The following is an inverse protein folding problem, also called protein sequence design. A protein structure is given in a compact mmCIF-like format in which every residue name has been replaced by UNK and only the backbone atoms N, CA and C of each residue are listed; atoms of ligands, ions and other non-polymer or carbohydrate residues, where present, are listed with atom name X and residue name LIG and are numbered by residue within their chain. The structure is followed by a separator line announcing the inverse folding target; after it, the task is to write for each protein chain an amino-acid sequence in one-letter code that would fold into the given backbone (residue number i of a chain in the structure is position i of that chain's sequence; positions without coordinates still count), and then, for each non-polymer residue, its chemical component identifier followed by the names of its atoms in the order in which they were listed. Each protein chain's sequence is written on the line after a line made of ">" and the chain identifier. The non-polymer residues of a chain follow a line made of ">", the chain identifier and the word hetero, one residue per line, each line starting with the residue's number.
data_IF_187512063105
#
_entry.id   IF_187512063105
#
_cell.length_a   1.000
_cell.length_b   1.000
_cell.length_c   1.000
_cell.angle_alpha   90.00
_cell.angle_beta   90.00
_cell.angle_gamma   90.00
#
_symmetry.space_group_name_H-M   'P 1'
#
loop_
_entity.id
_entity.type
_entity.pdbx_description
1 polymer ?
#
# COMPACT_ATOMS: atom_id res chain seq x y z
N UNK A 1 22.26 37.89 21.23
CA UNK A 1 23.01 35.89 21.93
C UNK A 1 22.61 34.98 20.75
N UNK A 2 23.10 34.30 20.26
CA UNK A 2 23.47 32.47 19.61
C UNK A 2 21.85 32.00 19.96
N UNK A 3 21.76 31.44 18.67
CA UNK A 3 20.34 30.54 18.11
C UNK A 3 21.14 29.47 18.47
N UNK A 4 20.49 28.55 19.22
CA UNK A 4 20.68 27.04 19.81
C UNK A 4 20.26 26.02 18.62
N UNK A 5 20.82 25.46 18.14
CA UNK A 5 21.05 24.41 17.12
C UNK A 5 20.33 23.34 17.38
N UNK A 6 19.19 22.87 17.03
CA UNK A 6 18.02 21.82 17.06
C UNK A 6 19.17 20.42 16.98
N UNK A 7 19.31 19.89 17.67
CA UNK A 7 20.19 18.42 17.71
C UNK A 7 19.35 17.76 17.13
N UNK A 8 20.29 17.32 15.58
CA UNK A 8 19.88 15.89 14.53
C UNK A 8 19.31 14.97 15.50
N UNK A 9 18.27 14.49 15.75
CA UNK A 9 17.55 13.34 15.36
C UNK A 9 18.85 12.48 15.49
N UNK A 10 19.45 11.56 15.69
CA UNK A 10 20.84 10.50 15.46
C UNK A 10 19.77 9.25 14.68
N UNK A 11 19.86 8.88 13.18
CA UNK A 11 19.59 8.26 12.42
C UNK A 11 19.26 6.41 13.10
N UNK A 12 18.15 6.00 13.19
CA UNK A 12 18.11 4.49 13.59
C UNK A 12 19.56 3.61 13.54
N UNK A 13 19.61 3.35 14.25
CA UNK A 13 21.18 2.12 14.41
C UNK A 13 20.69 1.01 13.25
N UNK A 14 21.36 0.53 12.71
CA UNK A 14 20.96 -0.53 11.50
C UNK A 14 20.63 -1.92 13.07
N UNK A 15 19.69 -2.86 12.42
CA UNK A 15 19.55 -3.92 12.92
C UNK A 15 21.01 -4.83 13.00
N UNK A 16 21.18 -5.36 13.90
CA UNK A 16 22.44 -6.22 13.95
C UNK A 16 22.26 -7.17 12.83
N UNK A 17 23.62 -6.96 12.05
CA UNK A 17 23.86 -7.67 11.23
C UNK A 17 24.83 -9.17 12.03
N UNK A 18 23.90 -10.24 12.41
CA UNK A 18 24.90 -11.22 11.57
C UNK A 18 23.37 -12.40 11.60
N UNK A 19 23.79 -12.90 10.47
CA UNK A 19 23.52 -14.40 10.50
C UNK A 19 24.63 -14.81 9.58
N UNK A 20 25.54 -15.72 9.90
CA UNK A 20 27.10 -16.40 8.75
C UNK A 20 27.01 -17.47 8.65
N UNK A 21 26.06 -18.22 8.65
CA UNK A 21 26.04 -19.66 8.28
C UNK A 21 25.36 -19.85 7.31
N UNK A 22 24.98 -18.80 6.17
CA UNK A 22 24.79 -19.36 4.29
C UNK A 22 23.62 -20.14 4.29
N UNK A 23 22.73 -20.01 4.85
CA UNK A 23 21.48 -20.61 4.54
C UNK A 23 20.33 -19.63 4.14
N UNK A 24 20.80 -18.68 3.63
CA UNK A 24 20.20 -17.34 2.80
C UNK A 24 19.17 -18.06 1.30
N UNK A 25 18.23 -17.11 0.97
CA UNK A 25 17.37 -17.60 -0.13
C UNK A 25 18.53 -17.11 -1.47
N UNK A 26 18.70 -18.52 -2.52
CA UNK A 26 19.53 -18.48 -3.87
C UNK A 26 18.99 -17.35 -4.68
N UNK A 27 19.61 -16.65 -5.14
CA UNK A 27 19.57 -15.39 -6.18
C UNK A 27 20.78 -16.14 -7.29
N UNK A 28 19.97 -15.39 -9.11
CA UNK A 28 21.02 -15.72 -9.32
C UNK A 28 20.99 -13.90 -10.33
N UNK A 29 22.74 -13.17 -10.36
CA UNK A 29 22.46 -11.90 -10.93
C UNK A 29 23.63 -12.39 -11.66
N UNK A 30 23.31 -11.16 -13.04
CA UNK A 30 23.73 -10.71 -13.92
C UNK A 30 24.11 -9.33 -14.04
N UNK A 31 25.68 -9.06 -14.49
CA UNK A 31 26.34 -8.28 -14.99
C UNK A 31 27.60 -7.97 -14.73
N UNK A 32 28.40 -6.91 -14.99
CA UNK A 32 30.22 -6.25 -15.10
C UNK A 32 30.51 -6.77 -13.75
N UNK A 33 31.98 -7.36 -14.22
CA UNK A 33 32.54 -7.42 -12.62
C UNK A 33 34.26 -6.68 -12.96
N UNK A 34 33.98 -5.77 -11.92
CA UNK A 34 35.25 -4.54 -11.76
C UNK A 34 35.84 -5.02 -10.80
N UNK A 35 37.62 -4.56 -10.66
CA UNK A 35 38.48 -4.88 -9.86
C UNK A 35 38.93 -3.44 -10.07
N UNK A 36 38.64 -2.95 -8.25
CA UNK A 36 40.01 -1.69 -7.92
C UNK A 36 40.65 -2.03 -6.34
N UNK A 37 41.94 -1.32 -6.43
CA UNK A 37 42.93 -1.42 -5.17
C UNK A 37 41.98 -0.68 -4.29
N UNK A 38 41.53 -1.23 -2.96
CA UNK A 38 41.03 -0.37 -2.07
C UNK A 38 42.24 0.11 -1.00
N UNK A 39 42.72 1.44 -1.48
CA UNK A 39 43.76 2.41 -0.77
C UNK A 39 44.41 2.49 0.47
N UNK A 40 43.23 1.75 1.57
CA UNK A 40 43.81 2.11 2.96
C UNK A 40 43.64 0.97 3.19
N UNK A 41 43.34 -0.43 2.36
CA UNK A 41 43.36 -1.92 3.27
C UNK A 41 44.41 -2.41 2.46
N UNK A 42 45.18 -1.68 1.13
CA UNK A 42 46.02 -2.50 0.03
C UNK A 42 45.81 -3.81 -0.53
N UNK A 43 44.24 -3.77 -0.84
CA UNK A 43 43.91 -5.15 -1.18
C UNK A 43 42.73 -5.29 -2.19
N UNK A 44 42.42 -5.94 -3.23
CA UNK A 44 41.77 -5.86 -4.68
C UNK A 44 40.49 -6.30 -3.53
N UNK A 45 39.26 -5.09 -4.43
CA UNK A 45 37.87 -5.57 -3.96
C UNK A 45 37.77 -5.61 -5.69
N UNK A 46 36.69 -6.61 -5.83
CA UNK A 46 35.69 -6.50 -6.46
C UNK A 46 34.47 -6.30 -6.30
N UNK A 47 33.59 -5.50 -7.09
CA UNK A 47 32.19 -5.28 -7.79
C UNK A 47 31.64 -5.71 -8.71
N UNK A 48 30.42 -6.44 -8.59
CA UNK A 48 29.59 -6.90 -9.62
C UNK A 48 28.48 -5.45 -9.97
N UNK A 49 28.52 -4.93 -11.10
CA UNK A 49 28.13 -3.71 -11.34
C UNK A 49 26.80 -4.28 -12.56
N UNK A 50 25.78 -3.66 -12.20
CA UNK A 50 24.66 -4.16 -13.24
C UNK A 50 23.74 -2.63 -13.82
N UNK A 51 23.54 -2.00 -15.01
CA UNK A 51 22.78 -0.97 -14.92
C UNK A 51 22.49 -0.69 -16.75
N UNK A 52 21.72 -0.36 -17.20
CA UNK A 52 21.78 0.69 -17.98
C UNK A 52 21.80 1.81 -18.16
N UNK A 53 22.24 2.10 -18.84
CA UNK A 53 23.18 3.95 -18.86
C UNK A 53 22.79 4.55 -17.80
N UNK A 54 22.92 5.22 -16.75
CA UNK A 54 22.81 6.31 -15.53
C UNK A 54 21.92 5.78 -14.47
N UNK A 55 22.04 4.63 -14.31
CA UNK A 55 21.01 3.95 -12.85
C UNK A 55 22.25 2.81 -12.27
N UNK A 56 23.19 3.12 -11.36
CA UNK A 56 24.08 2.45 -10.91
C UNK A 56 23.66 1.64 -9.79
N UNK A 57 22.98 0.54 -9.59
CA UNK A 57 23.09 -0.24 -8.51
C UNK A 57 24.19 -1.60 -8.01
N UNK A 58 24.55 -0.95 -7.00
CA UNK A 58 25.64 -1.60 -6.57
C UNK A 58 25.93 -2.61 -5.52
N UNK A 59 25.98 -3.89 -5.65
CA UNK A 59 26.38 -5.21 -4.92
C UNK A 59 27.56 -4.60 -4.39
N UNK A 60 27.99 -4.53 -3.40
CA UNK A 60 28.99 -4.03 -2.58
C UNK A 60 29.60 -5.91 -2.23
N UNK A 61 29.93 -6.59 -3.20
CA UNK A 61 30.41 -8.40 -2.84
C UNK A 61 31.96 -8.16 -3.09
N UNK A 62 32.80 -7.65 -1.56
CA UNK A 62 33.91 -7.99 -1.85
C UNK A 62 34.48 -9.28 -2.30
N UNK A 63 35.32 -9.26 -3.46
CA UNK A 63 35.71 -11.05 -3.83
C UNK A 63 36.77 -10.97 -2.29
N UNK A 64 36.36 -12.31 -1.40
CA UNK A 64 36.68 -12.36 -0.28
C UNK A 64 36.61 -13.56 0.48
N UNK A 65 35.87 -13.40 1.73
CA UNK A 65 35.54 -14.65 2.63
C UNK A 65 33.92 -15.02 2.27
N UNK A 66 33.30 -14.62 1.46
CA UNK A 66 32.21 -15.38 1.05
C UNK A 66 31.83 -15.99 -0.53
N UNK A 67 33.40 -16.37 -1.01
CA UNK A 67 33.31 -16.93 -2.21
C UNK A 67 34.50 -17.43 -2.48
N UNK A 68 34.23 -18.53 -1.01
CA UNK A 68 35.47 -19.52 -0.66
C UNK A 68 35.93 -20.38 -2.75
N UNK A 69 36.94 -20.56 -2.85
CA UNK A 69 37.42 -21.43 -4.11
C UNK A 69 37.39 -20.99 -5.28
N UNK A 70 36.80 -19.14 -5.58
CA UNK A 70 36.23 -19.00 -6.83
C UNK A 70 37.18 -17.83 -7.06
N UNK A 71 38.30 -17.72 -8.23
CA UNK A 71 38.96 -16.86 -8.30
C UNK A 71 38.50 -15.89 -9.19
N UNK A 72 37.88 -14.83 -8.54
CA UNK A 72 37.56 -13.35 -9.32
C UNK A 72 38.11 -12.84 -10.44
N UNK A 73 39.57 -12.91 -10.25
CA UNK A 73 40.66 -12.07 -11.02
C UNK A 73 40.50 -12.45 -12.59
N UNK A 74 39.91 -13.84 -12.70
CA UNK A 74 39.36 -14.44 -14.03
C UNK A 74 38.53 -13.83 -14.81
N UNK A 75 37.34 -13.23 -14.17
CA UNK A 75 35.94 -12.39 -14.67
C UNK A 75 36.17 -11.02 -14.66
N UNK A 76 37.49 -10.22 -13.89
CA UNK A 76 37.37 -9.20 -14.13
C UNK A 76 37.25 -8.47 -15.45
N UNK A 77 36.71 -7.33 -15.60
CA UNK A 77 36.10 -6.72 -17.03
C UNK A 77 35.58 -7.80 -17.62
N UNK A 78 34.85 -9.01 -17.20
CA UNK A 78 33.92 -9.67 -18.29
C UNK A 78 32.33 -9.29 -17.54
N UNK A 79 31.31 -9.85 -18.33
CA UNK A 79 29.93 -10.10 -18.03
C UNK A 79 29.95 -11.53 -17.55
N UNK A 80 28.96 -11.87 -16.39
CA UNK A 80 29.14 -12.54 -15.87
C UNK A 80 27.61 -13.12 -15.24
N UNK A 81 27.02 -14.25 -15.17
CA UNK A 81 26.20 -15.03 -14.30
C UNK A 81 26.63 -15.21 -13.10
N UNK A 82 26.03 -14.43 -12.02
CA UNK A 82 26.59 -15.28 -10.68
C UNK A 82 25.31 -15.92 -9.87
N UNK A 83 25.79 -16.55 -9.11
CA UNK A 83 24.68 -17.40 -8.08
C UNK A 83 25.33 -17.14 -6.94
N UNK A 84 24.34 -17.36 -6.03
CA UNK A 84 24.79 -17.04 -4.50
C UNK A 84 23.53 -16.93 -3.62
N UNK A 85 23.81 -17.19 -2.72
CA UNK A 85 22.92 -17.16 -1.26
C UNK A 85 23.26 -16.35 -0.21
N UNK A 86 22.01 -15.35 -0.14
CA UNK A 86 22.21 -14.04 0.75
C UNK A 86 20.78 -13.55 1.15
N UNK A 87 20.47 -12.20 1.30
CA UNK A 87 19.09 -12.22 1.69
C UNK A 87 19.01 -10.33 0.79
N UNK A 88 18.16 -10.03 0.49
CA UNK A 88 17.37 -8.71 0.47
C UNK A 88 17.28 -7.78 1.13
N UNK A 89 18.26 -6.66 0.93
CA UNK A 89 18.41 -5.57 2.15
C UNK A 89 17.90 -4.38 1.21
N UNK A 90 17.63 -3.08 2.08
CA UNK A 90 17.29 -1.72 2.09
C UNK A 90 18.27 -1.33 1.01
N UNK A 91 19.58 -1.92 0.25
CA UNK A 91 20.12 -1.36 -0.37
C UNK A 91 20.63 -2.01 -1.56
N UNK A 92 19.93 -3.62 -2.01
CA UNK A 92 19.64 -4.38 -2.94
C UNK A 92 19.78 -5.64 -2.14
N UNK A 93 20.43 -6.87 -2.88
CA UNK A 93 20.74 -8.02 -2.44
C UNK A 93 21.98 -8.21 -1.87
N UNK A 94 22.12 -8.78 -0.83
CA UNK A 94 23.32 -8.90 0.07
C UNK A 94 23.70 -10.43 -0.16
N UNK A 95 24.41 -10.81 -0.64
CA UNK A 95 25.14 -12.18 -0.86
C UNK A 95 26.28 -12.14 0.02
N UNK A 96 25.68 -13.51 1.19
CA UNK A 96 26.10 -14.22 2.28
C UNK A 96 27.46 -14.98 1.74
N UNK A 97 27.39 -15.74 0.82
CA UNK A 97 28.02 -16.60 -0.35
C UNK A 97 27.94 -16.95 -1.30
N UNK A 98 28.89 -16.87 -2.13
CA UNK A 98 28.81 -17.03 -3.74
C UNK A 98 28.95 -18.38 -4.64
N UNK A 99 28.36 -18.87 -5.25
CA UNK A 99 28.33 -20.34 -5.59
C UNK A 99 28.82 -20.86 -6.68
N UNK A 100 28.78 -20.05 -7.25
CA UNK A 100 28.94 -20.41 -9.05
C UNK A 100 29.13 -18.69 -9.83
N UNK A 101 30.48 -18.75 -10.23
CA UNK A 101 30.31 -17.29 -11.58
C UNK A 101 30.64 -17.72 -12.82
N UNK A 102 29.85 -17.70 -13.63
CA UNK A 102 29.90 -18.29 -15.46
C UNK A 102 30.00 -16.99 -16.44
N UNK A 103 30.89 -17.01 -17.33
CA UNK A 103 30.65 -16.15 -18.11
C UNK A 103 29.39 -15.96 -18.88
N UNK A 104 29.06 -14.49 -19.51
CA UNK A 104 28.07 -14.34 -19.87
C UNK A 104 28.22 -13.47 -21.01
N UNK A 105 27.53 -13.72 -21.81
CA UNK A 105 27.58 -12.67 -23.22
C UNK A 105 27.14 -11.26 -23.38
N UNK A 106 27.25 -10.51 -23.98
CA UNK A 106 26.68 -8.62 -24.16
C UNK A 106 25.15 -9.29 -24.43
N UNK A 107 24.98 -9.68 -25.54
CA UNK A 107 23.38 -10.08 -25.88
C UNK A 107 22.68 -10.56 -24.85
N UNK A 108 23.32 -12.01 -23.48
CA UNK A 108 22.75 -12.39 -23.10
C UNK A 108 22.42 -11.22 -21.91
N UNK A 109 23.29 -10.48 -21.50
CA UNK A 109 23.21 -9.72 -20.70
C UNK A 109 21.99 -8.28 -20.75
N UNK A 110 22.37 -7.97 -22.13
CA UNK A 110 21.34 -7.37 -22.70
C UNK A 110 19.57 -7.77 -22.90
N UNK A 111 19.92 -9.33 -22.97
CA UNK A 111 17.96 -9.88 -22.96
C UNK A 111 17.95 -9.95 -21.61
N UNK A 112 18.60 -9.78 -20.56
CA UNK A 112 18.31 -10.53 -19.15
C UNK A 112 18.16 -8.99 -18.82
N UNK A 113 18.69 -7.79 -18.94
CA UNK A 113 18.30 -6.37 -18.76
C UNK A 113 16.97 -6.13 -19.53
N UNK A 114 16.66 -6.18 -20.58
CA UNK A 114 16.03 -5.89 -21.26
C UNK A 114 14.42 -6.75 -20.69
N UNK A 115 14.41 -7.55 -19.95
CA UNK A 115 13.45 -8.46 -19.45
C UNK A 115 13.39 -8.36 -18.36
N UNK A 116 14.30 -7.66 -17.26
CA UNK A 116 14.63 -6.59 -16.39
C UNK A 116 13.52 -5.53 -16.12
N UNK A 117 13.90 -4.42 -17.49
CA UNK A 117 13.00 -3.97 -17.67
C UNK A 117 11.25 -4.04 -18.16
N UNK A 118 11.31 -5.32 -19.01
CA UNK A 118 10.22 -5.36 -19.59
C UNK A 118 9.22 -6.17 -18.28
N UNK A 119 9.73 -6.56 -16.95
CA UNK A 119 9.13 -6.99 -16.30
C UNK A 119 9.00 -6.16 -14.61
N UNK A 120 9.94 -4.63 -14.73
CA UNK A 120 9.78 -3.47 -14.00
C UNK A 120 8.30 -2.53 -14.30
N UNK A 121 7.81 -2.29 -15.46
CA UNK A 121 6.56 -2.34 -16.44
C UNK A 121 6.11 -3.69 -16.28
N UNK A 122 4.80 -3.65 -15.53
CA UNK A 122 3.62 -4.75 -15.71
C UNK A 122 2.91 -4.30 -17.20
N UNK A 123 3.09 -4.89 -18.71
CA UNK A 123 2.70 -4.19 -19.49
C UNK A 123 0.91 -3.90 -19.30
N UNK A 124 1.11 -2.69 -20.18
CA UNK A 124 -0.75 -2.48 -20.14
C UNK A 124 -1.82 -3.14 -19.65
N UNK A 125 -2.44 -2.95 -18.45
CA UNK A 125 -3.04 -3.70 -17.74
C UNK A 125 -4.92 -3.73 -18.24
N UNK A 126 -4.89 -2.47 -18.60
CA UNK A 126 -6.56 -2.42 -18.15
C UNK A 126 -7.08 -2.92 -17.12
N UNK A 127 -7.77 -2.20 -16.30
CA UNK A 127 -8.78 -2.11 -15.12
C UNK A 127 -9.97 -2.57 -14.91
N UNK A 128 -10.67 -3.27 -15.89
CA UNK A 128 -12.45 -3.79 -16.01
C UNK A 128 -12.72 -3.52 -14.85
N UNK A 129 -12.27 -4.35 -13.88
CA UNK A 129 -13.09 -3.99 -12.49
C UNK A 129 -13.06 -2.86 -11.88
N UNK A 130 -12.54 -1.86 -12.18
CA UNK A 130 -12.93 -0.46 -12.03
C UNK A 130 -14.04 0.31 -12.64
N UNK A 131 -14.08 -0.25 -13.81
CA UNK A 131 -15.43 0.47 -14.88
C UNK A 131 -16.74 0.58 -14.06
N UNK A 132 -17.04 -0.46 -13.21
CA UNK A 132 -18.20 0.07 -12.13
C UNK A 132 -18.20 1.26 -11.10
N UNK A 133 -17.47 1.84 -11.09
CA UNK A 133 -16.43 2.83 -10.04
C UNK A 133 -16.66 4.33 -10.96
N UNK A 134 -16.66 4.36 -12.38
CA UNK A 134 -16.52 5.23 -13.44
C UNK A 134 -17.96 6.15 -12.79
N UNK A 135 -17.39 7.92 -12.54
CA UNK A 135 -17.89 8.94 -12.56
C UNK A 135 -19.25 8.58 -10.99
N UNK A 136 -18.80 7.34 -10.09
CA UNK A 136 -19.20 7.79 -8.75
C UNK A 136 -18.49 8.36 -7.58
N UNK A 137 -19.08 7.96 -6.21
CA UNK A 137 -18.55 8.47 -5.02
C UNK A 137 -19.01 7.96 -3.99
N UNK A 138 -18.48 7.74 -2.78
CA UNK A 138 -19.06 6.92 -1.90
C UNK A 138 -18.31 7.98 -1.09
N UNK A 139 -18.97 7.72 0.99
CA UNK A 139 -18.38 7.97 1.91
C UNK A 139 -17.67 7.02 2.66
N UNK A 140 -16.21 7.48 3.33
CA UNK A 140 -15.79 6.55 4.04
C UNK A 140 -15.97 6.85 5.89
N UNK A 141 -16.36 5.65 6.54
CA UNK A 141 -15.89 5.83 8.21
C UNK A 141 -15.12 4.76 8.85
N UNK A 142 -14.41 4.88 9.55
CA UNK A 142 -13.56 3.79 10.30
C UNK A 142 -14.12 3.16 11.23
N UNK A 143 -14.27 2.28 11.11
CA UNK A 143 -15.23 1.06 11.73
C UNK A 143 -13.82 1.05 13.56
N UNK A 144 -14.30 0.70 14.83
CA UNK A 144 -14.02 0.21 15.53
C UNK A 144 -13.33 -0.90 15.70
N UNK A 145 -12.01 -1.43 16.20
CA UNK A 145 -11.17 -2.53 15.81
C UNK A 145 -10.83 -3.21 17.41
N UNK A 146 -10.16 -4.30 17.23
CA UNK A 146 -9.81 -5.01 18.64
C UNK A 146 -8.99 -4.19 19.59
N UNK A 147 -8.17 -2.89 19.03
CA UNK A 147 -7.72 -1.74 19.99
C UNK A 147 -9.11 -0.90 20.42
N UNK A 148 -10.13 -1.11 20.32
CA UNK A 148 -11.18 -0.40 21.23
C UNK A 148 -12.50 -1.10 21.29
N UNK A 149 -12.35 -2.50 22.01
CA UNK A 149 -13.22 -3.81 22.00
C UNK A 149 -14.62 -3.11 22.46
N UNK A 150 -14.77 -2.84 23.73
CA UNK A 150 -16.04 -1.81 24.29
C UNK A 150 -16.46 -1.53 23.29
N UNK A 151 -16.00 -0.66 22.01
CA UNK A 151 -16.40 0.22 21.56
C UNK A 151 -17.35 -0.36 20.23
N UNK A 152 -16.74 -2.08 19.35
CA UNK A 152 -16.24 -2.75 18.67
C UNK A 152 -18.26 -3.60 19.44
N UNK A 153 -18.04 -4.04 20.69
CA UNK A 153 -19.36 -4.65 21.04
C UNK A 153 -20.71 -3.48 21.20
N UNK A 154 -20.44 -2.27 21.55
CA UNK A 154 -21.27 -1.38 21.51
C UNK A 154 -21.71 -0.59 20.01
N UNK A 155 -20.70 -1.19 19.02
CA UNK A 155 -21.42 -0.38 17.58
C UNK A 155 -22.73 -0.97 17.18
N UNK A 156 -23.93 0.40 16.56
CA UNK A 156 -24.75 -0.57 16.26
C UNK A 156 -24.69 0.07 14.77
N UNK A 157 -24.81 -1.33 14.46
CA UNK A 157 -24.61 -1.28 12.57
C UNK A 157 -26.21 -0.98 11.51
N UNK A 158 -27.20 -1.11 13.05
CA UNK A 158 -28.77 -0.39 12.62
C UNK A 158 -28.37 1.42 12.24
N UNK A 159 -27.73 2.02 13.28
CA UNK A 159 -27.56 3.46 13.18
C UNK A 159 -26.81 4.14 11.91
N UNK A 160 -25.58 3.33 11.82
CA UNK A 160 -24.84 2.99 10.87
C UNK A 160 -25.41 3.28 9.40
N UNK A 161 -26.27 1.82 8.88
CA UNK A 161 -27.66 1.86 7.96
C UNK A 161 -28.20 3.00 8.08
N UNK A 162 -28.72 3.32 8.90
CA UNK A 162 -29.69 4.64 8.90
C UNK A 162 -28.99 6.00 8.41
N UNK A 163 -27.72 6.08 8.80
CA UNK A 163 -27.40 7.44 7.82
C UNK A 163 -26.76 6.89 6.85
N UNK A 164 -26.28 6.19 6.42
CA UNK A 164 -25.45 6.07 4.82
C UNK A 164 -26.81 5.73 3.99
N UNK A 165 -28.28 5.46 4.38
CA UNK A 165 -29.21 5.48 3.52
C UNK A 165 -29.37 6.20 3.14
N UNK A 166 -29.10 7.86 3.51
CA UNK A 166 -30.11 8.82 3.09
C UNK A 166 -29.37 9.59 2.13
N UNK A 167 -27.82 8.93 1.86
CA UNK A 167 -27.07 9.43 0.64
C UNK A 167 -27.38 8.22 -0.37
N UNK A 168 -28.06 9.15 -1.43
CA UNK A 168 -29.01 8.31 -2.38
C UNK A 168 -27.94 8.49 -3.99
N UNK A 169 -27.18 9.36 -3.82
CA UNK A 169 -26.38 9.19 -5.28
C UNK A 169 -24.99 8.91 -4.93
N UNK A 170 -24.58 8.25 -3.58
CA UNK A 170 -23.40 7.87 -3.44
C UNK A 170 -23.87 6.22 -3.94
N UNK A 171 -22.79 5.96 -4.60
CA UNK A 171 -22.36 4.23 -4.98
C UNK A 171 -21.98 2.97 -3.76
N UNK A 172 -20.79 3.93 -2.91
CA UNK A 172 -20.22 3.19 -2.48
C UNK A 172 -19.99 3.31 -0.68
N UNK A 173 -19.07 2.76 0.25
CA UNK A 173 -19.19 2.97 1.28
C UNK A 173 -17.95 2.49 1.24
N UNK A 174 -16.84 3.22 2.04
CA UNK A 174 -15.56 2.96 2.55
C UNK A 174 -15.24 1.99 4.01
N UNK A 175 -15.19 1.10 4.57
CA UNK A 175 -14.90 0.56 5.67
C UNK A 175 -13.39 0.00 5.98
N UNK A 176 -12.81 -0.25 7.04
CA UNK A 176 -11.05 -0.45 7.29
C UNK A 176 -11.97 -2.08 7.74
N UNK A 177 -10.68 -2.94 7.69
CA UNK A 177 -10.02 -4.22 8.18
C UNK A 177 -9.05 -3.85 9.01
N UNK A 178 -8.31 -2.84 8.76
CA UNK A 178 -7.46 -2.77 10.03
C UNK A 178 -7.67 -1.15 10.38
N UNK A 179 -7.38 -1.02 11.72
CA UNK A 179 -7.32 0.05 12.31
C UNK A 179 -6.24 1.40 11.74
N UNK A 180 -6.74 2.20 11.36
CA UNK A 180 -6.23 3.58 10.98
C UNK A 180 -5.25 3.67 11.94
N UNK A 181 -4.06 4.31 11.69
CA UNK A 181 -2.71 4.17 12.58
C UNK A 181 -2.47 3.26 13.53
N UNK A 182 -3.42 2.03 13.84
CA UNK A 182 -2.95 1.00 14.43
C UNK A 182 -2.62 -0.06 13.61
N UNK A 183 -1.85 -0.42 12.43
CA UNK A 183 -2.51 -1.70 12.07
C UNK A 183 -2.74 -3.18 12.33
N UNK A 184 -2.18 -3.71 12.95
CA UNK A 184 -1.83 -4.77 13.94
C UNK A 184 -3.62 -4.74 14.92
N UNK A 185 -4.40 -4.19 14.59
CA UNK A 185 -5.71 -4.04 15.30
C UNK A 185 -6.87 -4.41 13.78
N UNK A 186 -7.31 -5.26 14.25
CA UNK A 186 -8.44 -6.03 12.43
C UNK A 186 -10.28 -5.67 13.89
N UNK A 187 -11.25 -5.35 12.87
CA UNK A 187 -12.23 -5.51 12.71
C UNK A 187 -12.83 -6.25 12.68
N UNK A 188 -12.64 -7.57 12.01
CA UNK A 188 -13.45 -8.77 12.12
C UNK A 188 -12.57 -9.84 12.86
N UNK A 189 -12.80 -11.29 13.03
CA UNK A 189 -12.17 -12.41 13.11
C UNK A 189 -11.60 -13.06 12.34
N UNK A 190 -10.37 -13.32 13.16
CA UNK A 190 -9.61 -13.95 12.30
C UNK A 190 -9.15 -15.40 12.64
N UNK A 191 -9.24 -16.41 12.47
CA UNK A 191 -9.12 -17.66 13.75
C UNK A 191 -7.77 -18.34 13.49
N UNK A 192 -7.09 -17.99 12.48
CA UNK A 192 -5.81 -18.53 12.10
C UNK A 192 -4.65 -18.00 12.85
N UNK A 193 -4.77 -16.25 13.30
CA UNK A 193 -4.06 -15.29 14.02
C UNK A 193 -4.28 -16.14 15.54
N UNK A 194 -5.53 -16.05 16.21
CA UNK A 194 -5.69 -16.89 17.21
C UNK A 194 -5.09 -18.22 17.50
N UNK A 195 -4.83 -18.92 16.71
CA UNK A 195 -3.96 -20.21 16.80
C UNK A 195 -2.74 -19.66 16.80
N UNK A 196 -2.45 -18.84 16.35
CA UNK A 196 -0.62 -18.79 16.20
C UNK A 196 -0.36 -18.53 18.30
N UNK A 197 -1.36 -17.34 18.65
CA UNK A 197 -0.11 -16.64 19.78
C UNK A 197 -1.80 -16.24 20.45
N UNK A 198 -1.78 -16.23 21.75
CA UNK A 198 -2.70 -15.32 22.51
C UNK A 198 -2.33 -13.83 22.78
N UNK A 199 -1.05 -13.72 22.30
CA UNK A 199 -0.85 -12.32 21.81
C UNK A 199 -1.31 -11.46 20.02
N UNK A 200 -1.40 -12.65 19.61
CA UNK A 200 -1.99 -12.45 18.24
C UNK A 200 -3.86 -12.45 18.48
N UNK A 201 -3.84 -13.33 19.30
CA UNK A 201 -5.70 -13.40 19.27
C UNK A 201 -5.87 -11.77 19.92
N UNK A 202 -5.39 -11.17 20.70
CA UNK A 202 -5.52 -9.71 20.81
C UNK A 202 -5.46 -8.38 19.95
N UNK A 203 -5.38 -9.21 18.45
CA UNK A 203 -5.10 -8.36 17.36
C UNK A 203 -6.69 -8.13 16.87
N UNK A 204 -7.41 -9.06 16.79
CA UNK A 204 -8.60 -9.50 16.52
C UNK A 204 -10.20 -9.70 17.15
N UNK A 205 -11.23 -8.92 17.08
CA UNK A 205 -12.31 -9.36 17.70
C UNK A 205 -12.67 -10.39 17.76
N UNK A 206 -14.34 -10.71 18.69
CA UNK A 206 -14.58 -11.88 18.95
C UNK A 206 -16.05 -11.54 17.92
N UNK A 207 -16.61 -10.14 17.92
CA UNK A 207 -17.77 -10.30 17.10
C UNK A 207 -17.04 -10.08 15.65
N UNK A 208 -17.65 -10.38 14.58
CA UNK A 208 -17.90 -10.02 13.24
C UNK A 208 -18.22 -8.77 12.83
N UNK A 209 -18.00 -7.43 13.33
CA UNK A 209 -18.72 -6.20 12.52
C UNK A 209 -18.39 -6.05 11.83
N UNK A 210 -16.94 -6.29 11.22
CA UNK A 210 -16.93 -6.14 9.45
C UNK A 210 -18.05 -6.76 9.11
N UNK A 211 -18.06 -7.66 9.16
CA UNK A 211 -18.75 -8.80 8.32
C UNK A 211 -20.48 -8.15 8.28
N UNK A 212 -20.62 -7.52 9.81
CA UNK A 212 -22.30 -7.37 9.90
C UNK A 212 -22.80 -5.76 9.23
N UNK A 213 -21.41 -5.27 8.81
CA UNK A 213 -21.19 -4.27 8.26
C UNK A 213 -21.15 -4.34 7.06
N UNK A 214 -20.55 -5.06 6.32
CA UNK A 214 -20.42 -5.13 5.02
C UNK A 214 -22.01 -5.43 4.65
N UNK A 215 -22.78 -6.78 5.63
CA UNK A 215 -24.29 -6.59 4.98
C UNK A 215 -24.99 -6.25 4.71
N UNK A 216 -25.18 -4.90 5.61
CA UNK A 216 -25.33 -3.79 5.88
C UNK A 216 -25.90 -2.81 4.53
N UNK A 217 -24.20 -2.39 3.89
CA UNK A 217 -24.04 -2.17 3.24
C UNK A 217 -24.54 -2.73 1.71
N UNK A 218 -24.40 -3.78 1.70
CA UNK A 218 -25.20 -4.29 0.72
C UNK A 218 -26.74 -4.93 0.21
N UNK A 219 -26.93 -4.60 1.69
CA UNK A 219 -28.48 -4.66 1.82
C UNK A 219 -29.48 -3.53 1.48
N UNK A 220 -28.75 -2.32 1.31
CA UNK A 220 -29.05 -0.76 0.91
C UNK A 220 -28.71 -0.80 -0.41
N UNK A 221 -27.75 -1.86 -1.22
CA UNK A 221 -27.68 -1.91 -3.03
C UNK A 221 -26.14 -1.33 -3.16
N UNK A 222 -25.79 -0.56 -2.09
CA UNK A 222 -24.20 0.37 -2.16
C UNK A 222 -23.03 -1.22 -2.50
N UNK A 223 -21.68 -0.91 -3.12
CA UNK A 223 -20.93 -1.78 -2.81
C UNK A 223 -20.26 -1.13 -2.11
N UNK A 224 -19.16 -2.14 -1.30
CA UNK A 224 -18.49 -1.92 0.04
C UNK A 224 -16.96 -1.90 -0.54
N UNK A 225 -16.24 -1.11 0.26
CA UNK A 225 -14.57 -1.07 -0.12
C UNK A 225 -13.96 -1.36 1.15
N UNK A 226 -13.42 -1.76 1.42
CA UNK A 226 -11.89 -1.57 2.42
C UNK A 226 -10.67 -1.24 2.59
N UNK A 227 -10.68 0.04 3.56
CA UNK A 227 -8.94 0.26 4.18
C UNK A 227 -8.23 -0.90 4.52
N UNK A 228 -6.98 -1.06 4.19
CA UNK A 228 -6.23 -1.95 4.95
C UNK A 228 -4.64 -1.56 4.70
N UNK A 229 -3.96 -0.86 6.00
CA UNK A 229 -2.59 -0.67 6.11
C UNK A 229 -1.68 -1.79 6.46
N UNK A 230 -0.81 -1.54 5.29
CA UNK A 230 0.16 -2.76 4.89
C UNK A 230 1.43 -2.72 5.73
N UNK A 231 1.29 -1.74 6.86
CA UNK A 231 2.79 -2.49 7.57
C UNK A 231 2.22 -3.20 8.77
N UNK A 232 1.07 -3.38 8.51
CA UNK A 232 0.17 -4.92 9.31
C UNK A 232 1.21 -4.76 11.40
N UNK A 233 1.77 -5.92 11.59
CA UNK A 233 2.40 -5.94 12.95
C UNK A 233 3.85 -5.30 13.19
N UNK A 234 4.13 -4.40 11.97
CA UNK A 234 5.39 -3.42 11.58
C UNK A 234 5.61 -2.10 11.47
N UNK A 235 4.49 -1.32 12.27
CA UNK A 235 4.39 -0.53 12.19
C UNK A 235 5.20 0.37 13.27
N UNK A 236 6.32 1.23 12.98
CA UNK A 236 7.43 2.45 13.45
C UNK A 236 7.60 2.07 14.95
N UNK A 237 8.35 2.82 15.40
CA UNK A 237 9.37 1.99 16.52
C UNK A 237 9.25 2.10 17.80
N UNK A 238 10.45 2.36 18.62
CA UNK A 238 10.28 1.80 19.92
C UNK A 238 9.01 2.85 21.26
N UNK A 239 8.38 3.68 20.63
CA UNK A 239 7.72 4.46 21.24
C UNK A 239 6.31 3.68 21.48
N UNK A 240 5.72 2.19 20.80
CA UNK A 240 4.71 1.68 21.19
C UNK A 240 4.42 1.71 22.02
N UNK A 241 3.06 1.22 22.37
CA UNK A 241 2.39 1.00 23.09
C UNK A 241 3.10 -0.80 23.66
N UNK A 242 3.28 -1.43 24.99
CA UNK A 242 4.12 -2.90 24.96
C UNK A 242 3.36 -3.88 24.21
N UNK A 243 1.61 -3.25 24.40
CA UNK A 243 0.41 -5.03 23.92
C UNK A 243 1.11 -4.71 22.29
N UNK A 244 1.27 -3.65 21.59
CA UNK A 244 1.74 -3.59 19.98
C UNK A 244 3.53 -4.08 19.84
N UNK A 245 4.18 -4.23 20.97
CA UNK A 245 5.10 -4.52 21.05
C UNK A 245 5.61 -6.24 21.33
N UNK A 246 4.32 -6.37 22.02
CA UNK A 246 4.06 -8.19 21.98
C UNK A 246 3.47 -8.99 21.44
N UNK A 247 2.74 -8.08 19.95
CA UNK A 247 2.04 -8.61 18.85
C UNK A 247 3.13 -8.82 18.01
N UNK A 248 3.58 -7.89 17.48
CA UNK A 248 5.02 -7.56 16.80
C UNK A 248 5.94 -8.88 17.25
N UNK A 249 6.36 -8.87 18.44
CA UNK A 249 7.03 -9.88 18.78
C UNK A 249 6.98 -11.64 18.76
N UNK A 250 5.49 -11.47 18.67
CA UNK A 250 4.84 -13.00 18.58
C UNK A 250 4.37 -13.51 17.10
N UNK A 251 4.20 -12.41 16.01
CA UNK A 251 4.08 -12.26 14.92
C UNK A 251 5.75 -12.41 14.18
N UNK A 252 6.76 -12.01 14.60
CA UNK A 252 8.23 -12.04 14.02
C UNK A 252 8.67 -13.51 14.37
N UNK A 253 8.36 -13.71 15.40
CA UNK A 253 8.63 -15.25 15.72
C UNK A 253 8.06 -16.26 14.66
N UNK A 254 6.63 -16.22 14.60
CA UNK A 254 5.29 -17.03 13.81
C UNK A 254 6.43 -16.88 12.19
N UNK A 255 6.80 -15.75 11.92
CA UNK A 255 7.14 -15.35 10.05
C UNK A 255 8.57 -16.46 9.99
N UNK A 256 9.57 -16.37 11.33
CA UNK A 256 10.66 -17.20 11.45
C UNK A 256 10.33 -18.43 11.29
N UNK A 257 9.39 -18.88 11.87
CA UNK A 257 8.81 -20.36 11.54
C UNK A 257 8.11 -20.98 11.02
N UNK A 258 8.12 -20.11 9.26
CA UNK A 258 7.69 -20.48 8.33
C UNK A 258 8.53 -19.86 7.03
N UNK A 259 8.40 -20.66 5.67
CA UNK A 259 9.11 -20.67 4.57
C UNK A 259 8.72 -19.04 3.80
N UNK A 260 8.48 -17.97 4.56
CA UNK A 260 7.08 -16.94 4.14
C UNK A 260 8.28 -15.63 4.29
N UNK A 261 8.02 -14.48 3.43
CA UNK A 261 8.34 -13.25 3.97
C UNK A 261 7.61 -12.48 4.94
N UNK A 262 7.53 -12.00 5.56
CA UNK A 262 6.43 -10.56 6.48
C UNK A 262 5.31 -10.45 5.79
N UNK A 263 5.68 -9.74 4.70
CA UNK A 263 4.43 -9.56 3.18
C UNK A 263 4.17 -10.86 2.48
N UNK A 264 4.06 -11.49 2.54
CA UNK A 264 3.93 -13.14 2.27
C UNK A 264 2.93 -13.70 2.98
N UNK A 265 3.26 -13.64 4.41
CA UNK A 265 2.87 -13.99 5.43
C UNK A 265 1.25 -13.30 5.85
N UNK A 266 1.57 -11.47 5.54
CA UNK A 266 0.25 -10.93 5.68
C UNK A 266 -0.56 -11.16 5.27
N UNK A 267 -0.37 -11.07 4.03
CA UNK A 267 -1.43 -11.56 2.50
C UNK A 267 -1.63 -12.69 2.79
N UNK A 268 -1.04 -13.62 2.77
CA UNK A 268 -2.05 -15.50 2.83
C UNK A 268 -2.64 -15.05 4.48
N UNK A 269 -2.60 -14.89 5.26
CA UNK A 269 -3.08 -15.37 6.64
C UNK A 269 -4.06 -13.75 6.67
N UNK A 270 -4.29 -12.69 6.22
CA UNK A 270 -5.11 -11.70 6.33
C UNK A 270 -5.41 -11.12 5.62
N UNK A 271 -4.67 -10.73 4.75
CA UNK A 271 -5.16 -10.72 3.09
C UNK A 271 -6.01 -11.40 2.19
N UNK A 272 -5.55 -12.20 2.57
CA UNK A 272 -6.27 -13.65 1.88
C UNK A 272 -7.66 -14.15 2.66
N UNK A 273 -6.97 -14.29 3.99
CA UNK A 273 -8.11 -14.48 4.81
C UNK A 273 -9.47 -13.77 4.58
N UNK A 274 -8.90 -12.36 4.79
CA UNK A 274 -10.90 -11.48 4.88
C UNK A 274 -11.18 -11.34 3.14
N UNK A 275 -10.48 -11.48 2.29
CA UNK A 275 -10.89 -11.76 0.82
C UNK A 275 -11.62 -13.15 0.83
N UNK A 276 -11.23 -14.19 0.79
CA UNK A 276 -12.01 -15.38 0.80
C UNK A 276 -13.04 -15.54 1.73
N UNK A 277 -12.83 -14.96 2.99
CA UNK A 277 -14.10 -14.78 3.78
C UNK A 277 -15.11 -14.27 3.50
N UNK A 278 -15.13 -13.21 2.74
CA UNK A 278 -16.40 -12.06 2.77
C UNK A 278 -16.66 -12.00 1.23
N UNK A 279 -15.47 -12.22 0.44
CA UNK A 279 -16.07 -12.67 -0.87
C UNK A 279 -16.32 -11.61 -1.28
N UNK A 280 -17.50 -11.61 -2.71
CA UNK A 280 -18.24 -10.84 -3.33
C UNK A 280 -18.89 -9.86 -2.50
N UNK A 281 -18.60 -10.17 -1.16
CA UNK A 281 -19.28 -8.52 -0.06
C UNK A 281 -18.08 -7.35 -0.04
N UNK A 282 -17.08 -7.74 -0.37
CA UNK A 282 -15.82 -6.69 -0.58
C UNK A 282 -15.83 -6.74 -2.18
N UNK A 283 -16.34 -5.01 -2.69
CA UNK A 283 -15.79 -4.89 -4.28
C UNK A 283 -14.68 -3.83 -4.09
N UNK A 284 -14.10 -3.84 -3.81
CA UNK A 284 -12.15 -3.20 -3.60
C UNK A 284 -11.51 -2.79 -2.25
N UNK A 285 -10.12 -3.09 -2.57
CA UNK A 285 -9.33 -2.82 -1.67
C UNK A 285 -8.44 -1.55 -1.96
N UNK A 286 -8.53 -0.70 -0.51
CA UNK A 286 -7.60 0.34 -0.54
C UNK A 286 -6.34 0.02 0.19
N UNK A 287 -4.96 0.15 -0.15
CA UNK A 287 -3.98 -0.54 0.72
C UNK A 287 -3.25 0.70 0.85
N UNK A 288 -3.06 1.43 2.57
CA UNK A 288 -2.35 2.17 2.92
C UNK A 288 -0.68 2.12 3.49
N UNK A 289 -0.38 3.01 2.75
CA UNK A 289 1.24 2.64 3.38
C UNK A 289 1.68 1.63 2.28
N UNK A 290 1.89 1.42 1.07
CA UNK A 290 2.05 0.00 0.56
C UNK A 290 3.50 0.48 -0.18
N UNK A 291 4.08 1.72 0.07
CA UNK A 291 5.28 1.67 0.06
C UNK A 291 6.29 1.12 0.20
N UNK A 292 5.63 -0.20 1.44
CA UNK A 292 6.25 -1.32 1.95
C UNK A 292 6.50 -2.66 1.11
N UNK A 293 5.52 -2.95 0.04
CA UNK A 293 5.15 -4.10 -0.50
C UNK A 293 6.28 -3.33 -1.65
N UNK A 294 6.70 -4.48 -2.48
CA UNK A 294 7.46 -4.00 -3.12
C UNK A 294 6.84 -5.03 -4.43
N UNK A 295 7.22 -5.12 -6.04
CA UNK A 295 6.09 -5.41 -7.00
C UNK A 295 5.36 -6.89 -6.68
N UNK A 296 6.65 -7.84 -6.61
CA UNK A 296 5.77 -9.22 -6.67
C UNK A 296 4.90 -9.19 -5.17
N UNK A 297 5.26 -8.57 -3.98
CA UNK A 297 4.23 -8.47 -3.15
C UNK A 297 2.76 -8.14 -3.76
N UNK A 298 2.79 -6.64 -4.31
CA UNK A 298 1.64 -5.80 -5.16
C UNK A 298 0.89 -7.07 -5.96
N UNK A 299 1.42 -7.83 -6.74
CA UNK A 299 1.05 -8.40 -7.57
C UNK A 299 0.32 -9.91 -7.12
N UNK A 300 1.31 -10.09 -5.23
CA UNK A 300 0.52 -11.64 -4.68
C UNK A 300 -0.79 -11.20 -3.48
N UNK A 301 -0.80 -9.56 -3.45
CA UNK A 301 -1.90 -9.30 -2.55
C UNK A 301 -3.23 -9.14 -3.82
N UNK A 302 -2.83 -8.51 -5.14
CA UNK A 302 -3.66 -8.20 -6.32
C UNK A 302 -4.47 -9.74 -6.27
N UNK A 303 -4.12 -10.76 -6.68
CA UNK A 303 -4.11 -11.91 -6.61
C UNK A 303 -5.03 -12.64 -5.49
N UNK A 304 -4.38 -12.83 -4.12
CA UNK A 304 -5.46 -12.67 -3.03
C UNK A 304 -6.36 -11.93 -3.13
N UNK A 305 -6.67 -11.25 -2.86
CA UNK A 305 -7.52 -10.27 -3.28
C UNK A 305 -8.57 -11.14 -4.32
N UNK A 306 -8.43 -10.87 -5.33
CA UNK A 306 -9.00 -11.34 -6.45
C UNK A 306 -9.50 -13.04 -6.81
N UNK A 307 -8.71 -13.23 -5.97
CA UNK A 307 -9.15 -15.39 -4.87
C UNK A 307 -10.41 -14.95 -4.57
N UNK A 308 -10.63 -13.98 -3.66
CA UNK A 308 -11.91 -13.87 -2.94
C UNK A 308 -13.56 -13.17 -3.65
N UNK A 309 -12.54 -12.24 -4.85
CA UNK A 309 -13.59 -11.54 -5.32
C UNK A 309 -13.08 -10.93 -6.97
N UNK A 310 -13.06 -11.77 -7.79
CA UNK A 310 -12.19 -11.50 -9.34
C UNK A 310 -12.71 -10.23 -9.41
N UNK A 311 -13.61 -9.59 -9.41
CA UNK A 311 -14.38 -8.27 -9.79
C UNK A 311 -13.66 -7.01 -8.62
N UNK A 312 -13.27 -7.54 -7.92
CA UNK A 312 -12.85 -6.80 -6.71
C UNK A 312 -11.71 -5.35 -7.60
N UNK A 313 -11.60 -3.91 -7.32
CA UNK A 313 -10.63 -3.32 -7.32
C UNK A 313 -9.69 -3.04 -6.46
N UNK A 314 -8.30 -3.22 -7.25
CA UNK A 314 -7.42 -2.95 -6.31
C UNK A 314 -6.64 -1.33 -6.47
N UNK A 315 -6.74 -1.12 -4.87
CA UNK A 315 -5.72 0.77 -5.03
C UNK A 315 -4.41 0.41 -4.06
N UNK A 316 -3.35 0.83 -4.46
CA UNK A 316 -1.66 0.80 -3.76
C UNK A 316 -1.17 2.14 -3.51
N UNK A 317 -2.18 2.58 -2.15
CA UNK A 317 -1.52 4.12 -1.82
C UNK A 317 0.19 4.14 -1.35
N UNK A 318 1.08 4.77 -2.37
CA UNK A 318 2.29 4.32 -1.76
C UNK A 318 2.69 6.08 -1.75
N UNK A 319 2.47 7.03 -2.22
CA UNK A 319 2.49 8.55 -2.33
C UNK A 319 1.29 9.69 -1.61
N UNK A 320 1.55 10.63 -1.43
CA UNK A 320 0.40 12.09 -1.34
C UNK A 320 1.12 12.93 -2.24
N UNK A 321 -0.66 13.42 -2.33
CA UNK A 321 -0.42 14.75 -3.01
C UNK A 321 0.60 14.80 -4.93
N UNK A 322 0.07 15.70 -5.19
CA UNK A 322 0.59 15.76 -6.38
C UNK A 322 2.35 15.58 -6.50
N UNK A 323 3.00 15.39 -7.54
CA UNK A 323 1.89 14.89 -8.87
C UNK A 323 1.08 13.08 -8.36
N UNK A 324 0.29 13.00 -9.26
CA UNK A 324 -0.64 11.99 -9.10
C UNK A 324 -0.43 10.84 -9.83
N UNK A 325 0.06 10.13 -9.24
CA UNK A 325 0.83 9.13 -9.86
C UNK A 325 0.44 7.18 -9.26
N UNK A 326 0.26 6.49 -9.73
CA UNK A 326 0.12 4.89 -8.96
C UNK A 326 1.25 3.69 -9.85
N UNK A 327 0.54 3.18 -9.34
CA UNK A 327 1.40 1.69 -9.90
C UNK A 327 0.51 0.69 -10.88
N UNK A 328 1.22 0.03 -11.70
CA UNK A 328 0.41 -1.06 -12.41
C UNK A 328 -0.01 -1.88 -11.94
N UNK A 329 -0.08 -2.16 -10.90
CA UNK A 329 -0.85 -3.27 -10.27
C UNK A 329 -1.83 -2.61 -9.20
N UNK A 330 -2.16 -0.77 -10.01
CA UNK A 330 -3.42 -0.51 -9.16
C UNK A 330 -4.62 -0.65 -10.46
N UNK A 331 -5.76 -1.31 -9.79
CA UNK A 331 -6.92 -0.69 -10.39
C UNK A 331 -7.62 0.93 -10.26
N UNK A 332 -7.33 1.15 -9.59
CA UNK A 332 -7.25 2.88 -9.34
C UNK A 332 -6.20 3.38 -8.38
N UNK A 333 -6.52 5.16 -8.46
CA UNK A 333 -5.36 5.24 -8.14
C UNK A 333 -6.24 5.83 -6.35
N UNK A 334 -3.84 5.66 -5.61
CA UNK A 334 -4.79 5.85 -4.22
C UNK A 334 -5.09 7.15 -3.73
N UNK A 335 -4.96 8.31 -4.44
CA UNK A 335 -6.02 9.58 -4.00
C UNK A 335 -5.53 10.33 -2.78
N UNK A 336 -4.64 10.01 -2.24
CA UNK A 336 -4.23 10.49 -1.30
C UNK A 336 -3.57 11.55 -1.33
N UNK A 337 -4.06 12.66 -0.95
CA UNK A 337 -4.01 14.62 -1.22
C UNK A 337 -2.57 14.81 -0.17
N UNK A 338 -2.61 15.85 -0.87
CA UNK A 338 -0.91 16.63 0.27
C UNK A 338 -0.88 16.20 1.72
N UNK A 339 -0.07 15.90 2.32
CA UNK A 339 0.10 15.02 3.72
C UNK A 339 -0.53 16.44 4.69
N UNK A 340 -1.59 16.11 5.32
CA UNK A 340 -2.34 16.91 6.30
C UNK A 340 -1.18 17.17 7.34
N UNK A 341 -0.21 17.00 7.30
CA UNK A 341 0.88 17.29 8.41
C UNK A 341 1.53 18.93 7.50
N UNK A 342 1.22 19.14 6.86
CA UNK A 342 1.72 20.24 5.69
C UNK A 342 0.70 21.12 5.26
N UNK A 343 -0.90 20.50 4.86
CA UNK A 343 -1.29 21.32 4.32
C UNK A 343 -2.68 20.58 4.34
N UNK A 344 -3.91 21.69 4.45
CA UNK A 344 -5.49 21.19 4.85
C UNK A 344 -6.16 20.87 3.56
N UNK A 345 -6.96 19.64 3.71
CA UNK A 345 -7.47 19.21 2.41
C UNK A 345 -7.89 19.91 1.61
N UNK A 346 -9.19 21.20 1.74
CA UNK A 346 -9.28 22.25 0.82
C UNK A 346 -8.47 23.20 0.15
N UNK A 347 -6.78 22.84 1.09
CA UNK A 347 -6.15 24.15 0.30
C UNK A 347 -6.56 23.94 -1.23
N UNK A 348 -5.64 24.26 -2.28
CA UNK A 348 -5.46 24.83 -3.56
C UNK A 348 -4.30 23.66 -3.84
N UNK A 349 -3.77 23.66 -3.02
CA UNK A 349 -2.39 22.75 -3.36
C UNK A 349 -3.05 21.36 -3.96
N UNK A 350 -3.82 20.81 -3.17
CA UNK A 350 -4.59 19.90 -3.79
C UNK A 350 -5.56 19.90 -5.01
N UNK A 351 -5.70 21.18 -5.57
CA UNK A 351 -6.67 21.39 -6.62
C UNK A 351 -5.92 20.75 -8.38
N UNK A 352 -4.23 20.59 -8.19
CA UNK A 352 -3.84 20.01 -9.41
C UNK A 352 -4.38 18.11 -9.65
N UNK A 353 -5.11 17.46 -8.07
CA UNK A 353 -5.38 16.42 -8.49
C UNK A 353 -6.60 16.24 -8.88
N UNK A 354 -7.59 17.11 -8.80
CA UNK A 354 -9.16 17.44 -9.33
C UNK A 354 -8.01 17.47 -11.27
N UNK A 355 -7.55 18.46 -11.05
CA UNK A 355 -7.38 18.68 -12.64
C UNK A 355 -6.88 17.49 -13.74
N UNK A 356 -6.12 16.49 -12.64
CA UNK A 356 -5.58 15.52 -13.43
C UNK A 356 -6.80 14.74 -13.55
N UNK A 357 -7.71 14.14 -13.18
CA UNK A 357 -8.69 13.79 -12.83
C UNK A 357 -9.38 14.18 -14.17
N UNK A 358 -9.96 15.56 -14.28
CA UNK A 358 -10.12 15.98 -15.54
C UNK A 358 -9.80 16.12 -17.10
N UNK A 359 -8.06 15.99 -16.84
CA UNK A 359 -7.74 15.95 -18.22
C UNK A 359 -8.03 14.63 -18.48
N UNK A 360 -8.43 13.23 -18.24
CA UNK A 360 -8.90 12.00 -18.43
C UNK A 360 -9.10 10.88 -17.18
N UNK A 361 -10.70 10.56 -16.75
CA UNK A 361 -10.60 9.94 -15.57
C UNK A 361 -10.00 8.32 -15.52
N UNK A 362 -9.44 7.88 -16.66
CA UNK A 362 -8.51 6.78 -17.00
C UNK A 362 -6.90 7.07 -17.31
N UNK A 363 -5.99 6.79 -16.38
CA UNK A 363 -4.59 7.08 -16.66
C UNK A 363 -3.72 6.29 -16.36
N UNK A 364 -2.40 6.57 -16.98
CA UNK A 364 -1.83 6.12 -16.88
C UNK A 364 -0.64 5.43 -15.17
N UNK A 365 0.19 4.92 -14.99
CA UNK A 365 1.00 5.08 -13.77
C UNK A 365 1.46 6.43 -13.68
N UNK A 366 1.88 7.17 -14.32
CA UNK A 366 2.18 8.55 -14.51
C UNK A 366 1.07 9.65 -14.05
N UNK A 367 0.20 9.27 -14.21
CA UNK A 367 -1.00 9.83 -14.41
C UNK A 367 -0.97 10.80 -15.34
N UNK A 368 -1.17 10.29 -17.01
CA UNK A 368 -1.19 10.90 -18.21
C UNK A 368 -3.06 10.14 -18.50
N UNK A 369 -3.71 10.98 -19.25
CA UNK A 369 -4.73 10.52 -20.09
C UNK A 369 -4.64 9.16 -20.93
N UNK A 370 -5.17 8.14 -21.07
CA UNK A 370 -5.29 7.29 -22.04
C UNK A 370 -6.83 7.12 -22.63
N UNK A 371 -6.74 6.85 -24.19
CA UNK A 371 -7.62 7.11 -24.58
C UNK A 371 -9.00 6.15 -24.65
N UNK A 372 -8.93 5.17 -23.93
CA UNK A 372 -10.36 4.08 -23.59
C UNK A 372 -10.81 4.29 -22.34
N UNK A 373 -11.64 4.02 -22.00
CA UNK A 373 -11.93 3.89 -20.25
C UNK A 373 -11.58 2.42 -20.13
N UNK A 374 -11.40 1.86 -19.25
CA UNK A 374 -10.67 0.83 -18.31
C UNK A 374 -9.22 0.59 -19.06
N UNK A 375 -8.59 1.44 -19.49
CA UNK A 375 -7.58 1.23 -20.27
C UNK A 375 -6.42 1.66 -18.85
N UNK A 376 -5.26 1.65 -18.56
CA UNK A 376 -5.13 2.04 -17.15
C UNK A 376 -5.30 1.78 -15.96
N UNK A 377 -5.51 2.75 -14.72
CA UNK A 377 -6.58 2.76 -13.62
C UNK A 377 -7.00 3.98 -13.45
N UNK A 378 -8.43 3.75 -12.84
CA UNK A 378 -9.31 4.68 -12.49
C UNK A 378 -8.54 5.90 -11.90
N UNK A 379 -8.69 7.12 -12.06
CA UNK A 379 -8.33 8.48 -11.29
C UNK A 379 -9.29 8.56 -10.11
N UNK A 380 -8.74 8.61 -9.05
CA UNK A 380 -9.94 8.09 -7.65
C UNK A 380 -9.10 9.61 -7.01
N UNK A 381 -10.03 10.22 -6.18
CA UNK A 381 -9.65 11.56 -5.55
C UNK A 381 -9.86 11.13 -4.21
N UNK A 382 -9.55 11.40 -2.69
CA UNK A 382 -10.06 10.70 -1.39
C UNK A 382 -9.45 11.80 -0.60
N UNK A 383 -10.49 12.39 0.08
CA UNK A 383 -10.12 13.68 0.85
C UNK A 383 -10.78 13.81 2.10
N UNK A 384 -10.30 14.06 3.27
CA UNK A 384 -10.90 14.39 4.64
C UNK A 384 -11.81 15.84 4.30
N UNK A 385 -12.87 15.74 5.18
CA UNK A 385 -13.30 16.81 5.34
C UNK A 385 -13.00 17.62 6.59
N UNK A 386 -12.08 17.32 7.64
CA UNK A 386 -11.77 18.08 9.04
C UNK A 386 -10.18 18.47 8.50
N UNK A 387 -9.91 18.89 9.89
CA UNK A 387 -8.16 19.10 10.36
C UNK A 387 -7.57 17.89 10.06
N UNK A 388 -7.86 16.50 10.97
CA UNK A 388 -7.36 15.15 11.00
C UNK A 388 -8.07 14.14 10.41
N UNK A 389 -7.36 13.35 9.57
CA UNK A 389 -8.46 12.01 9.05
C UNK A 389 -9.38 11.73 9.86
N UNK A 390 -9.01 11.15 11.05
CA UNK A 390 -10.03 10.49 12.27
C UNK A 390 -10.62 11.36 12.81
N UNK A 391 -10.13 12.46 13.66
CA UNK A 391 -10.83 13.60 13.84
C UNK A 391 -10.71 15.30 13.77
N UNK A 392 -11.65 16.37 14.26
CA UNK A 392 -12.18 17.65 14.12
C UNK A 392 -12.82 18.21 13.40
N UNK A 393 -12.72 19.38 13.90
CA UNK A 393 -14.00 20.11 12.89
C UNK A 393 -14.10 20.00 11.56
N UNK A 394 -15.15 19.96 10.40
CA UNK A 394 -15.48 19.96 9.37
C UNK A 394 -14.93 21.46 8.90
N UNK A 395 -14.34 21.79 8.65
CA UNK A 395 -13.64 22.65 7.79
C UNK A 395 -13.99 23.18 6.11
N UNK A 396 -14.15 21.66 5.32
CA UNK A 396 -14.05 21.82 3.96
C UNK A 396 -15.26 22.60 3.61
N UNK A 397 -15.06 23.98 2.52
CA UNK A 397 -15.62 24.64 2.18
C UNK A 397 -16.91 23.47 1.64
N UNK A 398 -18.45 23.87 1.70
CA UNK A 398 -19.41 23.36 1.09
C UNK A 398 -19.43 23.37 -0.20
N UNK A 399 -19.33 24.59 -1.21
CA UNK A 399 -19.35 24.74 -2.31
C UNK A 399 -18.35 24.46 -3.31
N UNK A 400 -16.98 24.11 -2.22
CA UNK A 400 -15.63 23.88 -2.98
C UNK A 400 -16.26 22.08 -2.75
N UNK A 401 -16.45 21.87 -2.19
CA UNK A 401 -16.26 19.87 -1.81
C UNK A 401 -17.24 19.69 -3.35
N UNK A 402 -18.62 20.34 -3.12
CA UNK A 402 -19.56 20.23 -4.23
C UNK A 402 -18.90 19.82 -5.55
N UNK A 403 -18.23 21.36 -6.06
CA UNK A 403 -17.62 21.81 -7.02
C UNK A 403 -16.47 20.79 -6.99
N UNK A 404 -15.76 20.02 -6.56
CA UNK A 404 -14.71 19.34 -7.01
C UNK A 404 -15.36 17.65 -7.22
N UNK A 405 -16.66 17.39 -6.32
CA UNK A 405 -16.30 16.50 -6.28
C UNK A 405 -17.23 16.57 -7.88
N UNK A 406 -18.27 17.29 -7.95
CA UNK A 406 -18.61 17.05 -9.58
C UNK A 406 -17.68 17.28 -10.71
N UNK A 407 -17.32 18.06 -10.81
CA UNK A 407 -15.98 18.04 -11.88
C UNK A 407 -15.29 16.35 -12.18
N UNK A 408 -14.94 15.91 -10.65
CA UNK A 408 -14.34 14.61 -10.95
C UNK A 408 -15.47 13.23 -11.28
N UNK A 409 -16.91 13.68 -11.03
CA UNK A 409 -17.39 12.96 -11.54
C UNK A 409 -17.94 13.08 -12.85
N UNK A 410 -17.75 14.27 -13.49
CA UNK A 410 -18.23 14.30 -14.85
C UNK A 410 -17.42 14.18 -15.36
N UNK A 411 -16.02 13.95 -15.51
CA UNK A 411 -14.70 13.19 -15.83
C UNK A 411 -15.02 11.86 -16.04
N UNK A 412 -15.59 11.20 -15.21
CA UNK A 412 -15.78 9.53 -15.29
C UNK A 412 -14.98 9.19 -13.95
N UNK A 413 -14.53 9.85 -13.03
CA UNK A 413 -13.49 10.00 -12.15
C UNK A 413 -14.02 9.11 -10.89
N UNK A 414 -13.73 8.79 -9.92
CA UNK A 414 -14.09 8.42 -8.55
C UNK A 414 -13.72 9.32 -7.48
N UNK A 415 -13.96 9.45 -6.55
CA UNK A 415 -14.29 10.53 -5.29
C UNK A 415 -15.00 9.88 -3.84
N UNK A 416 -13.94 9.55 -2.75
CA UNK A 416 -14.10 9.08 -1.76
C UNK A 416 -14.31 10.67 -0.77
N UNK A 417 -14.83 10.50 -0.06
CA UNK A 417 -15.19 11.47 1.05
C UNK A 417 -14.74 10.93 2.51
N UNK A 418 -13.72 11.32 3.69
CA UNK A 418 -13.97 10.65 5.08
C UNK A 418 -14.24 11.62 6.25
N UNK A 419 -15.06 11.36 6.84
CA UNK A 419 -15.35 11.82 8.14
C UNK A 419 -15.32 10.82 9.48
N UNK A 420 -14.98 11.62 10.87
CA UNK A 420 -14.58 10.82 11.77
C UNK A 420 -15.85 10.30 12.36
N UNK A 421 -15.65 9.08 13.16
CA UNK A 421 -17.03 8.29 13.76
C UNK A 421 -17.25 9.13 14.90
N UNK A 422 -18.70 9.19 15.18
CA UNK A 422 -19.06 9.70 16.57
C UNK A 422 -20.04 8.44 16.65
N UNK A 423 -19.52 7.26 18.00
CA UNK A 423 -20.16 6.54 18.33
C UNK A 423 -20.63 4.95 16.67
N UNK A 424 -21.59 5.00 16.48
CA UNK A 424 -21.73 4.23 15.13
C UNK A 424 -22.18 4.81 13.80
N UNK A 425 -22.13 6.23 13.83
CA UNK A 425 -22.25 7.40 13.01
C UNK A 425 -21.59 8.13 12.40
N UNK A 426 -21.72 8.82 11.35
CA UNK A 426 -20.80 10.30 11.19
C UNK A 426 -20.57 10.69 11.95
N UNK A 427 -19.96 12.16 12.61
CA UNK A 427 -19.89 13.50 12.92
C UNK A 427 -21.32 14.09 12.63
N UNK A 428 -22.03 14.32 12.86
CA UNK A 428 -22.73 15.41 12.79
C UNK A 428 -22.46 16.51 11.60
N UNK A 429 -21.51 17.41 11.54
CA UNK A 429 -21.79 18.35 10.53
C UNK A 429 -20.71 17.78 9.50
N UNK A 430 -20.00 16.55 9.41
CA UNK A 430 -19.37 16.06 8.42
C UNK A 430 -20.31 15.40 7.53
N UNK A 431 -21.46 14.69 8.52
CA UNK A 431 -22.51 13.89 7.65
C UNK A 431 -23.58 14.98 6.78
N UNK A 432 -23.60 15.99 7.79
CA UNK A 432 -24.14 17.68 7.06
C UNK A 432 -23.56 17.86 5.62
N UNK A 433 -21.95 17.96 5.92
CA UNK A 433 -21.37 18.09 4.13
C UNK A 433 -22.16 16.83 3.45
N UNK A 434 -22.13 15.49 3.69
CA UNK A 434 -22.30 14.98 2.60
C UNK A 434 -23.73 14.65 2.17
N UNK A 435 -24.78 14.96 2.96
CA UNK A 435 -25.84 15.45 2.25
C UNK A 435 -25.97 16.47 1.38
N UNK A 436 -24.79 17.48 1.70
CA UNK A 436 -24.73 18.74 0.67
C UNK A 436 -24.16 17.83 -0.85
N UNK A 437 -23.64 17.55 -0.74
CA UNK A 437 -22.65 16.83 -1.62
C UNK A 437 -23.35 15.92 -2.66
N UNK A 438 -24.40 14.81 -1.86
CA UNK A 438 -25.39 13.91 -2.63
C UNK A 438 -26.55 14.95 -3.23
N UNK A 439 -26.71 15.72 -2.46
CA UNK A 439 -27.91 16.98 -3.77
C UNK A 439 -27.43 17.34 -4.50
N UNK A 440 -26.05 18.19 -4.24
CA UNK A 440 -24.93 18.65 -5.23
C UNK A 440 -25.03 17.12 -6.65
N UNK A 441 -24.19 16.41 -6.21
CA UNK A 441 -24.63 15.27 -7.58
C UNK A 441 -25.62 14.64 -7.96
N UNK A 442 -26.74 14.65 -7.16
CA UNK A 442 -28.02 14.38 -7.41
C UNK A 442 -28.57 15.33 -9.01
N UNK A 443 -28.20 16.90 -8.22
CA UNK A 443 -28.74 18.18 -9.25
C UNK A 443 -27.88 17.79 -10.44
N UNK A 444 -26.33 17.67 -10.19
CA UNK A 444 -25.75 17.46 -11.81
C UNK A 444 -26.20 16.57 -12.58
N UNK A 445 -26.59 14.99 -12.09
CA UNK A 445 -26.88 14.03 -12.61
C UNK A 445 -28.75 14.41 -13.68
N UNK A 446 -29.32 15.41 -13.05
CA UNK A 446 -30.63 15.59 -13.68
C UNK A 446 -30.46 16.45 -15.12
N UNK A 447 -29.18 17.40 -14.72
CA UNK A 447 -29.03 18.02 -16.16
C UNK A 447 -28.43 17.42 -16.89
N UNK A 448 -27.47 16.20 -17.31
CA UNK A 448 -26.70 15.15 -17.59
C UNK A 448 -28.13 14.57 -18.26
#
# INVERSE_FOLDING_TARGET
>A
MVAKAAKSAKAPKALPQKSLDGKGQEFVLQGLISGRMHETKKRMIYELSYGLEGKRMRTSGSGGKNAPGIDYKKFVGKYVRLTGRGQRTDKGIALNKITQIEPLSRADLDAYLNALEAAKTRPFDASPNALPFAGTWGPRLSLPTAKQPDVVDDFKVSDFAKQFSKLKSASYIVVNVTQPSGPCYFSGPNPQLAKISSKLKASITTRDLLGEVLDAIAKDGKKALVYYACEGFHKGDDTRPQKEKDMRSAWDKYVESVPMTNNEALGELVVGYYAKRYGNKIHGWWFDGAGVLDKDDRLLWRKLVREGNPEAMVAFNRMAGPPFRSTPECDVFGGHPTPRSREHFWSLVNLPMIEGVESGAWMDPEGKPVDEPGMGALGHVFMGMQDRWNSGKCEFPPEQAIEWTQRVLSAGGMYTWHGPRTQSTWAKDQFELLLKIDAGVTKMRKNN
#
